data_IF_901103136487
#
_entry.id   IF_901103136487
#
_cell.length_a   1.000
_cell.length_b   1.000
_cell.length_c   1.000
_cell.angle_alpha   90.00
_cell.angle_beta   90.00
_cell.angle_gamma   90.00
#
_symmetry.space_group_name_H-M   'P 1'
#
loop_
_entity.id
_entity.type
_entity.pdbx_description
1 polymer ?
#
# COMPACT_ATOMS: atom_id res chain seq x y z
N UNK A 1 17.75 6.56 -6.99
CA UNK A 1 17.96 5.23 -7.51
C UNK A 1 17.36 4.03 -6.49
N UNK A 2 17.26 3.96 -5.44
CA UNK A 2 16.90 3.31 -4.09
C UNK A 2 15.10 3.38 -3.79
N UNK A 3 14.50 4.48 -4.64
CA UNK A 3 13.16 4.69 -4.01
C UNK A 3 12.19 4.07 -5.10
N UNK A 4 12.22 3.68 -5.82
CA UNK A 4 11.46 2.95 -6.99
C UNK A 4 11.33 1.39 -6.02
N UNK A 5 11.94 1.12 -5.89
CA UNK A 5 12.04 -0.74 -5.98
C UNK A 5 10.66 -1.18 -4.97
N UNK A 6 10.13 -1.01 -4.06
CA UNK A 6 8.86 -0.86 -3.66
C UNK A 6 7.69 -0.89 -4.54
N UNK A 7 7.50 0.12 -5.33
CA UNK A 7 6.59 0.44 -6.15
C UNK A 7 6.88 -0.49 -7.59
N UNK A 8 8.01 -0.83 -8.23
CA UNK A 8 8.34 -2.20 -8.79
C UNK A 8 7.50 -3.45 -8.65
N UNK A 9 8.14 -3.59 -7.12
CA UNK A 9 7.86 -5.33 -7.08
C UNK A 9 6.33 -4.96 -6.43
N UNK A 10 5.30 -4.10 -6.01
CA UNK A 10 4.02 -3.84 -5.82
C UNK A 10 3.43 -3.97 -7.55
N UNK A 11 3.99 -3.51 -8.67
CA UNK A 11 3.13 -3.62 -10.06
C UNK A 11 3.49 -5.14 -10.27
N UNK A 12 4.70 -5.56 -10.24
CA UNK A 12 5.18 -7.23 -10.61
C UNK A 12 3.95 -7.82 -9.83
N UNK A 13 4.09 -7.60 -8.71
CA UNK A 13 2.73 -8.91 -7.69
C UNK A 13 1.73 -8.32 -8.28
N UNK A 14 1.25 -7.48 -8.81
CA UNK A 14 -0.29 -6.93 -9.35
C UNK A 14 -0.10 -8.18 -10.48
N UNK A 15 0.52 -7.57 -11.25
CA UNK A 15 0.68 -8.40 -12.60
C UNK A 15 0.54 -9.69 -12.62
N UNK A 16 1.26 -10.32 -11.64
CA UNK A 16 1.24 -11.95 -11.30
C UNK A 16 0.02 -12.62 -10.70
N UNK A 17 -1.06 -11.45 -9.95
CA UNK A 17 -1.61 -11.84 -8.92
C UNK A 17 -3.03 -11.96 -10.64
N UNK A 18 -3.06 -10.68 -11.23
CA UNK A 18 -4.13 -10.59 -12.39
C UNK A 18 -4.12 -11.03 -13.75
N UNK A 19 -2.93 -11.98 -13.83
CA UNK A 19 -2.54 -12.44 -15.69
C UNK A 19 -2.57 -11.36 -16.35
N UNK A 20 -1.91 -9.81 -16.17
CA UNK A 20 -1.96 -9.13 -17.16
C UNK A 20 -0.57 -8.51 -17.46
N UNK A 21 0.08 -8.51 -18.42
CA UNK A 21 0.90 -7.35 -19.17
C UNK A 21 0.77 -5.74 -18.75
N UNK A 22 -0.31 -5.39 -18.64
CA UNK A 22 0.04 -3.59 -18.52
C UNK A 22 0.89 -3.42 -17.66
N UNK A 23 1.76 -2.14 -18.60
CA UNK A 23 2.47 -1.44 -18.57
C UNK A 23 2.48 0.26 -17.84
N UNK A 24 3.34 0.24 -16.76
CA UNK A 24 2.59 2.00 -16.38
C UNK A 24 3.73 2.78 -15.87
N UNK A 25 3.32 3.97 -16.72
CA UNK A 25 4.65 4.82 -16.58
C UNK A 25 4.04 5.60 -15.02
N UNK A 26 5.83 5.70 -14.51
CA UNK A 26 5.50 6.02 -13.02
C UNK A 26 6.24 7.54 -12.82
N UNK A 27 5.62 8.52 -12.04
CA UNK A 27 6.18 9.43 -11.30
C UNK A 27 5.81 9.40 -9.99
N UNK A 28 7.46 9.28 -9.18
CA UNK A 28 6.72 9.77 -7.78
C UNK A 28 7.43 11.53 -7.25
N UNK A 29 6.86 12.44 -6.96
CA UNK A 29 7.39 12.98 -6.56
C UNK A 29 7.42 12.84 -4.33
N UNK A 30 8.62 12.99 -4.62
CA UNK A 30 8.94 12.02 -2.94
C UNK A 30 8.88 13.55 -2.00
N UNK A 31 8.02 13.43 -1.20
CA UNK A 31 7.92 14.35 -0.25
C UNK A 31 8.48 13.69 1.25
N UNK A 32 8.30 12.71 1.36
CA UNK A 32 8.23 11.77 2.57
C UNK A 32 9.97 11.43 2.88
N UNK A 33 10.23 11.81 3.62
CA UNK A 33 12.13 11.84 3.78
C UNK A 33 12.49 9.90 3.73
N UNK A 34 13.28 9.45 3.08
CA UNK A 34 13.70 8.08 2.73
C UNK A 34 14.36 8.14 4.25
N UNK A 35 14.02 6.95 5.00
CA UNK A 35 14.65 6.09 6.37
C UNK A 35 14.18 7.10 7.38
N UNK A 36 13.30 8.27 7.04
CA UNK A 36 12.83 9.11 8.30
C UNK A 36 11.93 8.15 9.59
N UNK A 37 11.87 6.48 9.31
CA UNK A 37 10.37 5.83 10.40
C UNK A 37 9.21 6.19 9.78
N UNK A 38 8.60 6.84 8.93
CA UNK A 38 7.08 6.86 8.42
C UNK A 38 7.06 6.14 7.64
N UNK A 39 7.16 5.10 7.00
CA UNK A 39 6.64 4.39 5.76
C UNK A 39 6.15 4.72 4.82
N UNK A 40 7.24 5.79 4.44
CA UNK A 40 7.02 6.12 3.51
C UNK A 40 6.78 5.46 1.90
N UNK A 41 8.36 4.48 2.00
CA UNK A 41 8.08 3.40 1.01
C UNK A 41 7.11 2.41 0.42
N UNK A 42 6.55 2.42 1.83
CA UNK A 42 5.09 1.18 1.84
C UNK A 42 3.91 1.69 1.38
N UNK A 43 4.05 3.19 2.19
CA UNK A 43 3.19 3.82 1.27
C UNK A 43 2.83 4.05 0.02
N UNK A 44 3.85 4.31 -0.99
CA UNK A 44 4.23 4.45 -2.23
C UNK A 44 3.94 2.59 -2.62
N UNK A 45 4.52 1.42 -2.21
CA UNK A 45 3.50 0.48 -2.99
C UNK A 45 2.42 0.39 -2.59
N UNK A 46 1.84 0.26 -1.54
CA UNK A 46 0.42 0.36 -1.12
C UNK A 46 -0.77 1.12 -2.37
N UNK A 47 0.12 2.38 -2.66
CA UNK A 47 -0.85 3.45 -3.65
C UNK A 47 -0.36 2.61 -5.20
N UNK A 48 0.60 1.96 -5.41
CA UNK A 48 0.93 1.83 -6.75
C UNK A 48 0.04 0.32 -7.27
N UNK A 49 0.22 -0.06 -5.90
CA UNK A 49 -1.11 -1.81 -6.14
C UNK A 49 -2.22 -0.65 -6.70
N UNK A 50 -2.82 -0.26 -5.72
CA UNK A 50 -4.01 0.13 -5.74
C UNK A 50 -4.18 1.25 -7.08
N UNK A 51 -3.72 2.10 -7.15
CA UNK A 51 -3.91 2.54 -8.57
C UNK A 51 -3.70 1.62 -9.76
N UNK A 52 -2.90 0.71 -9.90
CA UNK A 52 -2.77 -0.53 -10.83
C UNK A 52 -4.35 -1.35 -11.16
N UNK A 53 -4.93 -1.08 -10.00
CA UNK A 53 -5.97 -2.30 -9.27
C UNK A 53 -7.35 -1.54 -10.08
N UNK A 54 -7.62 0.06 -10.06
CA UNK A 54 -8.21 0.90 -10.26
C UNK A 54 -8.34 1.32 -11.78
N UNK A 55 -7.17 1.59 -13.00
CA UNK A 55 -6.64 1.55 -13.94
C UNK A 55 -6.99 0.41 -14.61
N UNK A 56 -7.17 -0.94 -13.76
CA UNK A 56 -7.85 -2.11 -14.23
C UNK A 56 -8.61 -2.66 -14.63
N UNK A 57 -9.77 -1.74 -13.70
CA UNK A 57 -11.72 -1.75 -13.58
C UNK A 57 -11.38 -2.33 -12.48
N UNK A 58 -10.88 -2.55 -11.41
CA UNK A 58 -11.23 -3.01 -10.43
C UNK A 58 -10.87 -4.25 -10.05
N UNK A 59 -10.72 -5.22 -10.90
CA UNK A 59 -10.63 -7.01 -10.32
C UNK A 59 -10.41 -7.26 -8.98
N UNK A 60 -9.84 -6.25 -8.53
CA UNK A 60 -9.32 -7.22 -6.85
C UNK A 60 -10.11 -6.61 -5.98
N UNK A 61 -9.95 -6.95 -5.00
CA UNK A 61 -10.87 -6.21 -3.52
C UNK A 61 -10.22 -5.18 -2.77
N UNK A 62 -10.36 -4.40 -2.05
CA UNK A 62 -9.66 -4.08 -1.43
C UNK A 62 -8.66 -4.59 -0.14
N UNK A 63 -9.43 -5.73 0.29
CA UNK A 63 -9.11 -7.13 0.75
C UNK A 63 -7.99 -7.80 0.60
N UNK A 64 -8.43 -8.20 -0.69
CA UNK A 64 -7.01 -8.89 -1.65
C UNK A 64 -5.85 -8.01 -1.85
N UNK A 65 -5.85 -6.37 -2.44
CA UNK A 65 -4.92 -5.61 -2.32
C UNK A 65 -4.33 -5.25 -0.63
N UNK A 66 -4.86 -5.77 0.25
CA UNK A 66 -4.19 -5.20 1.28
C UNK A 66 -3.40 -7.10 1.79
N UNK A 67 -4.51 -8.17 1.35
CA UNK A 67 -3.53 -9.51 1.70
C UNK A 67 -2.32 -9.57 0.82
N UNK A 68 -2.43 -9.33 -0.77
CA UNK A 68 -1.02 -9.15 -1.56
C UNK A 68 -0.37 -8.52 -1.09
N UNK A 69 -0.25 -7.05 -0.52
CA UNK A 69 0.53 -5.91 -0.04
C UNK A 69 1.54 -6.80 1.08
N UNK A 70 1.05 -7.42 2.04
CA UNK A 70 1.62 -8.32 2.61
C UNK A 70 2.65 -8.99 2.49
N UNK A 71 2.68 -9.27 1.27
CA UNK A 71 3.46 -10.54 0.00
C UNK A 71 4.87 -9.54 0.18
N UNK A 72 4.96 -8.05 0.10
CA UNK A 72 5.92 -7.11 -0.10
C UNK A 72 6.47 -6.49 0.63
N UNK A 73 5.97 -6.18 1.78
CA UNK A 73 6.73 -5.86 3.54
C UNK A 73 5.33 -5.31 4.08
N UNK A 74 5.76 -6.20 5.46
CA UNK A 74 4.83 -6.02 6.60
C UNK A 74 3.99 -4.88 6.81
N UNK A 75 4.39 -3.47 6.66
CA UNK A 75 3.87 -2.16 6.83
C UNK A 75 2.96 -1.92 5.89
N UNK A 76 2.54 -2.79 4.63
CA UNK A 76 2.21 -2.02 3.81
C UNK A 76 0.74 -2.36 3.75
N UNK A 77 0.22 -3.16 4.62
CA UNK A 77 -1.71 -3.61 4.42
C UNK A 77 -2.00 -2.40 5.29
N UNK A 78 -0.83 -1.80 6.35
CA UNK A 78 -1.55 -0.50 7.17
C UNK A 78 -2.11 0.29 6.19
N UNK A 79 -1.67 0.94 4.85
CA UNK A 79 -2.15 1.74 4.19
C UNK A 79 -2.99 1.81 3.59
N UNK A 80 -4.42 0.75 3.58
CA UNK A 80 -5.21 0.18 3.30
C UNK A 80 -6.32 0.20 4.09
N UNK A 81 -6.15 0.86 5.28
CA UNK A 81 -6.70 0.72 6.42
C UNK A 81 -7.27 2.36 6.97
N UNK A 82 -8.44 2.36 7.60
CA UNK A 82 -8.56 3.41 7.78
C UNK A 82 -8.71 4.68 9.39
N UNK A 83 -8.26 5.21 9.80
CA UNK A 83 -7.33 6.06 10.74
C UNK A 83 -6.59 5.55 11.48
N UNK A 84 -7.49 4.73 13.17
CA UNK A 84 -6.47 3.86 13.46
C UNK A 84 -6.70 2.83 13.80
N UNK A 85 -5.49 2.40 13.63
CA UNK A 85 -5.31 0.74 13.63
C UNK A 85 -4.61 0.07 14.24
N UNK A 86 -4.59 -1.25 15.12
CA UNK A 86 -3.81 -2.34 15.58
C UNK A 86 -3.26 -2.60 14.92
N UNK A 87 -2.19 -3.01 14.37
CA UNK A 87 -1.21 -3.67 13.77
C UNK A 87 -0.07 -5.04 14.23
N UNK A 88 -0.54 -6.20 13.99
CA UNK A 88 -0.11 -7.27 15.38
C UNK A 88 0.81 -7.80 14.16
N UNK A 89 1.29 -9.27 15.00
CA UNK A 89 2.59 -10.41 14.16
C UNK A 89 3.55 -9.00 13.91
N UNK A 90 4.58 -9.08 12.85
CA UNK A 90 5.23 -8.20 11.92
C UNK A 90 4.73 -7.20 12.09
N UNK A 91 3.52 -6.75 11.90
CA UNK A 91 2.78 -5.25 11.32
C UNK A 91 1.66 -5.96 9.78
N UNK A 92 1.57 -7.01 9.64
CA UNK A 92 0.90 -7.20 8.36
C UNK A 92 -0.29 -7.69 9.00
N UNK A 93 -0.94 -8.08 10.19
CA UNK A 93 -2.06 -8.47 10.75
C UNK A 93 -2.85 -6.94 11.05
N UNK A 94 -3.79 -6.59 10.62
CA UNK A 94 -4.24 -5.11 10.39
C UNK A 94 -5.75 -4.86 11.19
N UNK A 95 -5.96 -4.58 11.86
CA UNK A 95 -7.17 -4.44 12.50
C UNK A 95 -7.69 -3.09 12.82
N UNK A 96 -8.59 -2.40 12.94
CA UNK A 96 -9.00 -1.05 12.84
C UNK A 96 -9.72 -0.89 14.25
N UNK A 97 -9.60 0.02 14.88
CA UNK A 97 -9.78 0.65 16.19
C UNK A 97 -10.79 1.46 16.13
N UNK A 98 -11.60 1.95 16.79
CA UNK A 98 -11.97 3.57 17.12
C UNK A 98 -11.31 4.48 16.89
N UNK A 99 -11.08 5.26 16.93
CA UNK A 99 -10.42 6.05 16.78
C UNK A 99 -9.99 6.91 18.13
N UNK A 100 -8.88 7.06 18.83
CA UNK A 100 -8.65 7.29 20.37
C UNK A 100 -8.37 8.73 20.30
N UNK A 101 -9.33 9.43 19.60
CA UNK A 101 -9.11 11.17 19.95
C UNK A 101 -10.47 11.07 18.79
N UNK A 102 -11.43 12.08 19.79
CA UNK A 102 -12.19 12.56 18.45
C UNK A 102 -11.77 13.50 17.65
N UNK A 103 -12.02 12.89 16.07
CA UNK A 103 -11.89 13.70 14.70
C UNK A 103 -12.76 15.03 15.35
N UNK A 104 -12.09 15.91 15.89
CA UNK A 104 -12.63 17.45 15.56
C UNK A 104 -12.85 17.76 13.93
N UNK A 105 -14.25 17.43 13.26
CA UNK A 105 -13.95 17.66 11.86
C UNK A 105 -14.59 19.49 12.04
N UNK A 106 -13.06 19.90 11.74
CA UNK A 106 -13.19 21.40 11.07
C UNK A 106 -14.25 21.09 9.88
#
# INVERSE_FOLDING_TARGET
>A
MIFFIHIIKALNLYRKKTDTDNLFWIHLDKKVPTGAGLGGGSSDAATALWVANQFSGCPATEKELQEWSSEIGSNIPFFFSHGTTCCTGRGEIVQDIPSLVPLDRK
#
